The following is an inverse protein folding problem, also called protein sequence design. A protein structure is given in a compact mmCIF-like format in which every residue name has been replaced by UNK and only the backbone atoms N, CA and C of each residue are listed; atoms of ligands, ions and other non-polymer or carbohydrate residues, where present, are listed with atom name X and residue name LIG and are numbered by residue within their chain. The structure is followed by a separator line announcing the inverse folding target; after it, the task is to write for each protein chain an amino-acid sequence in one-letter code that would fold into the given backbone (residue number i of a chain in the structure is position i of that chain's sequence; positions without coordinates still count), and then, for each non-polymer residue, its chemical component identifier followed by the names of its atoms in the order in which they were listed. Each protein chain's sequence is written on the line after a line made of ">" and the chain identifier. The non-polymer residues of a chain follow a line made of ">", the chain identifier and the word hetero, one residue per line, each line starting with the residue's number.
data_IF_146818444480
#
_entry.id   IF_146818444480
#
_cell.length_a   1.000
_cell.length_b   1.000
_cell.length_c   1.000
_cell.angle_alpha   90.00
_cell.angle_beta   90.00
_cell.angle_gamma   90.00
#
_symmetry.space_group_name_H-M   'P 1'
#
loop_
_entity.id
_entity.type
_entity.pdbx_description
1 polymer ?
#
# COMPACT_ATOMS: atom_id res chain seq x y z
N UNK A 1 -3.82 -20.43 10.69
CA UNK A 1 -3.48 -18.89 11.59
C UNK A 1 -4.67 -17.94 12.27
N UNK A 2 -5.03 -18.20 13.18
CA UNK A 2 -5.98 -17.47 13.59
C UNK A 2 -5.91 -15.57 13.75
N UNK A 3 -7.59 -14.97 13.43
CA UNK A 3 -7.37 -13.69 13.45
C UNK A 3 -6.82 -13.11 14.87
N UNK A 4 -5.56 -12.08 14.43
CA UNK A 4 -5.08 -11.26 15.12
C UNK A 4 -6.33 -10.71 16.15
N UNK A 5 -5.93 -10.48 17.84
CA UNK A 5 -7.03 -9.18 18.33
C UNK A 5 -6.62 -7.93 18.06
N UNK A 6 -7.26 -6.75 17.72
CA UNK A 6 -6.82 -5.50 17.27
C UNK A 6 -5.69 -4.53 18.75
N UNK A 7 -5.45 -4.75 19.62
CA UNK A 7 -4.51 -4.42 20.42
C UNK A 7 -3.31 -5.26 19.82
N UNK A 8 -2.94 -6.59 19.80
CA UNK A 8 -1.76 -7.49 19.60
C UNK A 8 -1.50 -7.28 18.08
N UNK A 9 -2.34 -7.25 17.11
CA UNK A 9 -1.58 -6.29 15.80
C UNK A 9 -1.53 -4.66 15.38
N UNK A 10 -1.77 -3.94 16.62
CA UNK A 10 -1.00 -2.66 17.02
C UNK A 10 -0.23 -2.89 16.91
N UNK A 11 0.43 -3.94 17.89
CA UNK A 11 2.01 -4.18 19.04
C UNK A 11 2.71 -4.32 17.79
N UNK A 12 2.27 -5.17 16.89
CA UNK A 12 3.48 -6.02 15.82
C UNK A 12 3.52 -5.16 14.96
N UNK A 13 2.57 -4.22 14.27
CA UNK A 13 2.77 -3.39 13.70
C UNK A 13 3.69 -1.92 13.77
N UNK A 14 4.16 -1.39 15.02
CA UNK A 14 4.62 -0.11 15.36
C UNK A 14 6.37 -0.52 15.10
N UNK A 15 6.98 -1.59 14.95
CA UNK A 15 8.16 -1.58 14.68
C UNK A 15 8.52 -1.92 13.12
N UNK A 16 7.29 -2.30 12.55
CA UNK A 16 7.23 -2.73 10.95
C UNK A 16 7.03 -1.25 10.71
N UNK A 17 6.04 -0.36 11.08
CA UNK A 17 5.98 1.05 10.88
C UNK A 17 7.25 2.00 11.00
N UNK A 18 7.75 1.59 12.11
CA UNK A 18 9.31 2.13 11.92
C UNK A 18 10.36 1.65 10.90
N UNK A 19 10.74 0.66 10.99
CA UNK A 19 11.32 0.35 9.86
C UNK A 19 11.02 0.82 8.32
N UNK A 20 10.04 0.83 8.06
CA UNK A 20 9.11 1.58 6.81
C UNK A 20 9.74 3.07 6.48
N UNK A 21 9.48 4.20 7.75
CA UNK A 21 10.00 4.90 7.77
C UNK A 21 11.47 5.22 7.49
N UNK A 22 12.15 4.25 8.04
CA UNK A 22 14.07 3.87 7.62
C UNK A 22 14.24 3.88 6.40
N UNK A 23 13.41 2.55 5.90
CA UNK A 23 12.85 2.13 4.39
C UNK A 23 13.21 3.45 3.50
N UNK A 24 12.43 4.25 3.63
CA UNK A 24 11.64 5.37 3.19
C UNK A 24 13.11 6.33 3.08
N UNK A 25 13.77 6.87 4.28
CA UNK A 25 14.29 7.56 4.49
C UNK A 25 15.39 7.18 3.18
N UNK A 26 16.38 6.20 3.33
CA UNK A 26 17.18 5.22 2.41
C UNK A 26 16.87 5.48 1.28
N UNK A 27 15.97 5.37 0.90
CA UNK A 27 15.26 5.27 -0.85
C UNK A 27 15.18 7.12 -1.36
N UNK A 28 15.06 7.45 0.02
CA UNK A 28 15.47 9.22 -0.61
C UNK A 28 16.72 9.53 -0.75
N UNK A 29 17.38 9.01 0.28
CA UNK A 29 18.79 9.66 0.40
C UNK A 29 19.99 9.24 -0.88
N UNK A 30 19.56 7.52 -0.92
CA UNK A 30 20.42 7.05 -2.04
C UNK A 30 19.45 7.42 -3.59
N UNK A 31 18.36 8.15 -3.74
CA UNK A 31 17.65 8.40 -4.82
C UNK A 31 17.15 7.31 -5.74
N UNK A 32 16.41 5.95 -4.78
CA UNK A 32 16.12 4.98 -4.91
C UNK A 32 14.73 5.31 -5.39
N UNK A 33 13.91 4.34 -6.21
CA UNK A 33 12.63 4.58 -6.26
C UNK A 33 11.60 3.20 -5.75
N UNK A 34 10.62 3.06 -4.99
CA UNK A 34 10.19 2.04 -4.70
C UNK A 34 8.64 2.14 -4.98
N UNK A 35 7.87 1.05 -5.44
CA UNK A 35 6.79 1.07 -5.83
C UNK A 35 6.22 -0.36 -5.66
N UNK A 36 5.05 -0.30 -4.75
CA UNK A 36 4.20 -1.05 -4.22
C UNK A 36 2.59 -1.62 -5.08
N UNK A 37 2.81 -2.58 -5.85
CA UNK A 37 1.69 -3.00 -6.43
C UNK A 37 0.68 -3.74 -5.19
N UNK A 38 -0.62 -3.25 -5.34
CA UNK A 38 -1.62 -4.16 -4.51
C UNK A 38 -2.63 -4.51 -5.27
N UNK A 39 -2.22 -6.18 -5.57
CA UNK A 39 -3.82 -6.54 -6.08
C UNK A 39 -4.49 -7.57 -5.97
N UNK A 40 -5.87 -7.44 -5.97
CA UNK A 40 -6.72 -8.56 -5.92
C UNK A 40 -8.02 -8.47 -5.79
N UNK A 41 -9.07 -9.12 -5.74
CA UNK A 41 -10.70 -8.91 -5.64
C UNK A 41 -11.30 -7.34 -5.05
N UNK A 42 -12.45 -7.24 -5.40
CA UNK A 42 -13.14 -6.44 -4.78
C UNK A 42 -13.60 -7.01 -3.21
N UNK A 43 -13.53 -5.69 -2.56
CA UNK A 43 -13.79 -6.37 -0.91
C UNK A 43 -12.71 -6.92 -0.18
N UNK A 44 -10.95 -7.09 -0.86
CA UNK A 44 -10.24 -7.76 -0.16
C UNK A 44 -9.92 -7.38 0.63
N UNK A 45 -9.91 -5.59 1.00
CA UNK A 45 -9.45 -4.87 1.90
C UNK A 45 -7.70 -4.02 1.35
N UNK A 46 -7.76 -3.91 -0.05
CA UNK A 46 -6.51 -3.36 -0.15
C UNK A 46 -6.16 -2.13 0.00
N UNK A 47 -7.39 -1.68 0.08
CA UNK A 47 -7.85 0.00 0.53
C UNK A 47 -7.00 0.15 1.95
N UNK A 48 -7.58 -0.54 3.02
CA UNK A 48 -7.03 -0.91 4.34
C UNK A 48 -5.63 -1.32 4.24
N UNK A 49 -4.96 -2.06 3.42
CA UNK A 49 -3.44 -2.70 3.23
C UNK A 49 -2.50 -0.77 2.84
N UNK A 50 -3.32 -0.03 1.99
CA UNK A 50 -2.54 0.68 1.19
C UNK A 50 -2.63 2.10 1.99
N UNK A 51 -3.63 1.82 3.09
CA UNK A 51 -3.89 3.10 4.49
C UNK A 51 -2.83 2.04 5.88
N UNK A 52 -2.81 1.00 5.80
CA UNK A 52 -1.81 0.80 6.71
C UNK A 52 0.14 1.20 6.42
N UNK A 53 0.51 1.03 5.23
CA UNK A 53 1.90 2.15 4.60
C UNK A 53 1.77 3.57 4.59
N UNK A 54 0.26 4.04 4.10
CA UNK A 54 0.93 5.23 3.37
C UNK A 54 0.60 6.15 4.71
N UNK A 55 0.09 5.96 5.67
CA UNK A 55 -0.31 6.74 7.26
C UNK A 55 1.12 7.15 7.60
N UNK A 56 1.92 6.30 7.87
CA UNK A 56 3.70 6.94 8.48
C UNK A 56 4.71 7.35 7.27
N UNK A 57 4.22 7.08 6.50
CA UNK A 57 4.97 7.84 5.55
C UNK A 57 4.45 9.63 5.07
N UNK A 58 5.76 10.23 4.75
CA UNK A 58 5.48 11.64 4.17
C UNK A 58 4.52 11.94 3.39
N UNK A 59 3.55 12.29 3.52
CA UNK A 59 2.49 12.31 2.17
C UNK A 59 3.50 12.98 0.55
N UNK A 60 3.85 13.85 0.99
CA UNK A 60 4.74 14.98 -0.42
C UNK A 60 6.08 13.57 -1.00
N UNK A 61 6.40 12.53 -0.21
CA UNK A 61 7.18 11.81 -0.54
C UNK A 61 6.01 10.45 -1.10
N UNK A 62 5.25 10.29 -0.83
CA UNK A 62 4.68 8.54 -1.05
C UNK A 62 3.02 9.32 -1.50
N UNK A 63 3.24 8.87 -2.97
CA UNK A 63 1.95 9.14 -3.54
C UNK A 63 1.02 7.90 -4.22
N UNK A 64 -0.14 7.44 -3.58
CA UNK A 64 -0.96 6.28 -4.51
C UNK A 64 -1.88 6.63 -5.23
N UNK A 65 -1.86 5.74 -6.01
CA UNK A 65 -2.96 5.18 -6.99
C UNK A 65 -3.98 4.34 -7.26
N UNK A 66 -5.30 4.64 -8.02
CA UNK A 66 -6.23 3.58 -8.17
C UNK A 66 -6.33 3.14 -9.35
N UNK A 67 -6.40 2.51 -10.02
CA UNK A 67 -6.29 1.94 -11.22
C UNK A 67 -7.97 1.31 -11.59
N UNK A 68 -8.81 1.80 -11.60
CA UNK A 68 -10.19 1.54 -12.12
C UNK A 68 -10.18 0.38 -13.19
N UNK A 69 -10.47 -0.23 -13.65
CA UNK A 69 -10.19 -0.88 -14.57
C UNK A 69 -11.13 -0.45 -15.79
N UNK A 70 -10.41 -0.05 -17.06
CA UNK A 70 -10.96 0.25 -18.21
C UNK A 70 -12.25 -0.32 -18.50
N UNK A 71 -12.66 -1.77 -17.98
CA UNK A 71 -13.53 -2.69 -18.56
C UNK A 71 -15.09 -2.24 -17.75
N UNK A 72 -15.67 -1.15 -19.01
CA UNK A 72 -17.55 -0.95 -18.78
C UNK A 72 -17.88 -2.01 -19.46
N UNK A 73 -17.34 -3.38 -19.88
CA UNK A 73 -18.19 -4.18 -20.46
C UNK A 73 -17.78 -5.55 -19.99
N UNK A 74 -16.96 -5.93 -19.28
CA UNK A 74 -16.43 -7.51 -18.98
C UNK A 74 -16.42 -7.82 -17.83
N UNK A 75 -17.52 -7.49 -17.01
CA UNK A 75 -17.16 -8.56 -15.61
C UNK A 75 -17.74 -10.05 -16.13
N UNK A 76 -16.55 -11.06 -16.28
CA UNK A 76 -16.88 -12.21 -16.54
C UNK A 76 -17.09 -12.58 -14.63
N UNK A 77 -18.25 -13.54 -14.98
CA UNK A 77 -18.60 -14.22 -13.20
C UNK A 77 -18.87 -13.04 -11.72
N UNK A 78 -19.12 -11.56 -12.47
CA UNK A 78 -19.22 -10.53 -11.62
C UNK A 78 -18.09 -10.13 -10.65
N UNK A 79 -16.82 -10.61 -10.96
CA UNK A 79 -15.27 -10.38 -10.38
C UNK A 79 -14.95 -9.09 -11.47
N UNK A 80 -14.24 -8.38 -10.46
CA UNK A 80 -13.42 -7.33 -10.61
C UNK A 80 -12.37 -7.59 -10.04
N UNK A 81 -11.04 -7.22 -11.26
CA UNK A 81 -9.62 -6.85 -10.32
C UNK A 81 -9.38 -5.37 -10.22
N UNK A 82 -9.38 -4.88 -9.58
CA UNK A 82 -8.62 -3.70 -9.30
C UNK A 82 -6.80 -3.52 -8.84
N UNK A 83 -6.13 -2.85 -9.77
CA UNK A 83 -4.88 -2.44 -8.88
C UNK A 83 -5.00 -1.26 -8.44
N UNK A 84 -3.89 -1.28 -7.43
CA UNK A 84 -3.75 0.21 -6.91
C UNK A 84 -2.40 -0.34 -6.67
N UNK A 85 -1.64 1.06 -6.45
CA UNK A 85 -0.28 0.87 -5.82
C UNK A 85 0.13 2.30 -4.99
N UNK A 86 1.54 2.46 -4.18
CA UNK A 86 2.00 3.06 -4.19
C UNK A 86 3.55 3.57 -4.54
N UNK A 87 3.86 4.52 -5.11
CA UNK A 87 5.32 5.01 -5.58
C UNK A 87 5.70 5.98 -4.52
N UNK A 88 6.99 5.88 -4.04
CA UNK A 88 7.91 6.90 -3.49
C UNK A 88 9.09 7.76 -4.79
N UNK A 89 9.00 8.28 -4.89
CA UNK A 89 9.86 9.25 -5.71
C UNK A 89 11.03 9.43 -5.29
N UNK A 90 12.29 9.80 -5.81
CA UNK A 90 13.23 10.23 -5.59
C UNK A 90 13.29 11.52 -4.63
N UNK A 91 14.19 11.98 -3.36
CA UNK A 91 14.44 13.12 -2.92
C UNK A 91 15.19 14.17 -4.28
N UNK A 92 14.51 15.31 -4.25
CA UNK A 92 15.22 16.51 -4.75
C UNK A 92 16.58 16.68 -3.93
#
# INVERSE_FOLDING_TARGET
>A
MGKLKGKDYRHLLRPLEEELVGMARWARETGQRICVLFEGRDTAGKGGAIRAVSQRLNPRQCRWWHCRSLTSGRKRNGISNAMSGICLPPGK
#
